data_IF_373341669082
#
_entry.id   IF_373341669082
#
_cell.length_a   1.000
_cell.length_b   1.000
_cell.length_c   1.000
_cell.angle_alpha   90.00
_cell.angle_beta   90.00
_cell.angle_gamma   90.00
#
_symmetry.space_group_name_H-M   'P 1'
#
loop_
_entity.id
_entity.type
_entity.pdbx_description
1 polymer ?
#
# COMPACT_ATOMS: atom_id res chain seq x y z
N UNK A 1 -49.47 -21.34 -1.95
CA UNK A 1 -48.29 -21.81 -2.52
C UNK A 1 -47.44 -20.80 -3.57
N UNK A 2 -46.73 -20.15 -3.14
CA UNK A 2 -46.12 -19.47 -4.08
C UNK A 2 -44.75 -18.76 -3.23
N UNK A 3 -43.76 -19.14 -3.44
CA UNK A 3 -42.20 -18.64 -3.04
C UNK A 3 -41.77 -17.76 -3.48
N UNK A 4 -41.58 -16.51 -2.81
CA UNK A 4 -40.59 -15.69 -3.37
C UNK A 4 -39.17 -15.95 -3.08
N UNK A 5 -38.74 -16.02 -4.03
CA UNK A 5 -36.88 -15.51 -3.79
C UNK A 5 -36.36 -13.63 -4.04
N UNK A 6 -35.50 -12.95 -2.86
CA UNK A 6 -35.72 -11.93 -3.31
C UNK A 6 -33.80 -11.96 -4.35
N UNK A 7 -33.87 -11.95 -5.34
CA UNK A 7 -32.56 -11.43 -5.79
C UNK A 7 -32.10 -10.12 -5.61
N UNK A 8 -31.14 -10.31 -4.79
CA UNK A 8 -30.19 -8.82 -4.37
C UNK A 8 -29.16 -8.83 -5.66
N UNK A 9 -29.09 -7.94 -6.37
CA UNK A 9 -28.30 -7.17 -7.58
C UNK A 9 -26.66 -7.07 -6.57
N UNK A 10 -25.84 -7.92 -6.47
CA UNK A 10 -24.15 -7.50 -6.20
C UNK A 10 -24.09 -6.36 -6.87
N UNK A 11 -23.68 -5.08 -6.26
CA UNK A 11 -23.23 -3.66 -6.21
C UNK A 11 -21.78 -4.28 -6.26
N UNK A 12 -20.73 -4.25 -7.77
CA UNK A 12 -19.93 -4.27 -7.88
C UNK A 12 -19.18 -2.78 -7.97
N UNK A 13 -18.95 -2.28 -7.04
CA UNK A 13 -18.16 -1.22 -6.79
C UNK A 13 -16.72 -1.26 -7.52
N UNK A 14 -16.84 -0.35 -8.90
CA UNK A 14 -16.10 0.10 -9.51
C UNK A 14 -15.38 1.36 -8.88
N UNK A 15 -13.97 0.93 -9.13
CA UNK A 15 -12.44 2.23 -8.91
C UNK A 15 -13.10 2.76 -10.46
N UNK A 16 -14.05 3.69 -10.31
CA UNK A 16 -13.68 4.72 -11.58
C UNK A 16 -13.19 6.09 -11.29
N UNK A 17 -12.02 6.72 -12.09
CA UNK A 17 -11.21 7.71 -12.02
C UNK A 17 -12.62 8.65 -12.32
N UNK A 18 -13.04 9.66 -11.58
CA UNK A 18 -13.89 10.68 -12.25
C UNK A 18 -13.54 11.43 -12.91
N UNK A 19 -13.74 11.70 -14.39
CA UNK A 19 -13.39 12.55 -15.24
C UNK A 19 -14.83 13.36 -15.60
N UNK A 20 -14.46 14.83 -14.63
CA UNK A 20 -15.62 15.64 -14.66
C UNK A 20 -14.92 17.12 -15.61
N UNK A 21 -15.75 16.66 -16.72
CA UNK A 21 -15.40 18.12 -17.81
C UNK A 21 -16.26 19.28 -17.43
N UNK A 22 -15.38 20.45 -17.07
CA UNK A 22 -16.21 21.64 -16.91
C UNK A 22 -15.59 22.65 -18.11
N UNK A 23 -16.76 22.69 -19.04
CA UNK A 23 -16.99 23.68 -20.36
C UNK A 23 -17.17 24.75 -19.44
N UNK A 24 -16.98 26.06 -19.45
CA UNK A 24 -17.60 27.41 -19.75
C UNK A 24 -16.62 28.19 -19.76
N UNK A 25 -16.67 29.15 -21.07
CA UNK A 25 -15.64 30.74 -20.94
C UNK A 25 -16.02 31.59 -20.04
N UNK A 26 -14.86 32.43 -20.25
CA UNK A 26 -14.49 34.10 -20.92
C UNK A 26 -13.16 34.47 -20.59
N UNK A 27 -12.62 35.13 -21.41
CA UNK A 27 -11.62 35.87 -21.15
C UNK A 27 -11.99 37.42 -21.48
N UNK A 28 -11.36 38.16 -21.32
CA UNK A 28 -9.75 38.67 -20.42
C UNK A 28 -9.46 40.07 -19.82
N UNK A 29 -8.16 39.71 -19.24
CA UNK A 29 -7.84 40.92 -18.95
C UNK A 29 -6.24 41.07 -18.91
N UNK A 30 -5.83 41.86 -19.60
CA UNK A 30 -4.57 42.34 -20.04
C UNK A 30 -3.24 42.69 -18.90
N UNK A 31 -1.91 42.46 -18.93
CA UNK A 31 -0.69 43.38 -18.69
C UNK A 31 -0.39 42.72 -17.11
N UNK A 32 0.94 42.00 -17.06
CA UNK A 32 2.34 42.56 -16.98
C UNK A 32 3.05 42.21 -17.23
N UNK A 33 4.54 42.14 -18.22
CA UNK A 33 5.56 41.16 -17.98
C UNK A 33 6.62 42.08 -16.95
N UNK A 34 6.93 40.20 -16.00
CA UNK A 34 8.44 40.71 -15.46
C UNK A 34 9.99 40.47 -16.39
N UNK A 35 10.87 41.77 -15.98
CA UNK A 35 11.83 41.63 -16.31
C UNK A 35 12.57 40.64 -16.47
N UNK A 36 13.46 40.15 -17.54
CA UNK A 36 14.66 38.93 -17.30
C UNK A 36 15.71 39.36 -16.41
N UNK A 37 15.60 38.53 -15.08
CA UNK A 37 17.31 39.28 -14.65
C UNK A 37 18.55 37.96 -15.71
N UNK A 38 19.73 38.54 -15.73
CA UNK A 38 20.76 37.35 -16.17
C UNK A 38 21.48 36.48 -15.52
N UNK A 39 21.62 35.62 -16.39
CA UNK A 39 22.37 34.00 -15.82
C UNK A 39 23.51 34.24 -15.57
N UNK A 40 24.20 33.82 -14.82
CA UNK A 40 25.91 33.63 -14.09
C UNK A 40 26.62 33.01 -15.41
N UNK A 41 28.07 33.63 -15.11
CA UNK A 41 28.82 32.63 -16.38
C UNK A 41 29.46 31.63 -16.19
N UNK A 42 29.61 30.94 -17.33
CA UNK A 42 30.03 29.53 -17.73
C UNK A 42 31.34 29.79 -16.96
N UNK A 43 31.78 28.48 -16.01
CA UNK A 43 33.44 27.82 -15.89
C UNK A 43 33.54 27.79 -17.28
N UNK A 44 35.44 28.02 -16.92
CA UNK A 44 36.07 27.06 -17.84
C UNK A 44 36.80 25.84 -17.12
N UNK A 45 36.58 24.65 -18.74
CA UNK A 45 37.58 23.62 -18.43
C UNK A 45 38.89 23.12 -17.39
N UNK A 46 39.22 22.88 -16.61
CA UNK A 46 40.71 22.46 -15.61
C UNK A 46 41.36 21.33 -16.68
N UNK A 47 42.41 21.23 -17.02
CA UNK A 47 43.17 20.29 -17.89
C UNK A 47 43.34 18.56 -16.83
N UNK A 48 43.19 17.41 -17.86
CA UNK A 48 43.76 16.53 -17.43
C UNK A 48 44.97 15.72 -16.98
N UNK A 49 45.07 15.19 -16.22
CA UNK A 49 46.18 14.48 -15.67
C UNK A 49 46.83 13.38 -16.55
N UNK A 50 47.69 13.11 -16.70
CA UNK A 50 48.38 11.87 -17.77
C UNK A 50 48.11 10.21 -16.72
N UNK A 51 47.78 9.63 -17.88
CA UNK A 51 48.09 7.93 -17.85
C UNK A 51 48.72 7.21 -17.50
N UNK A 52 48.67 6.55 -16.22
CA UNK A 52 50.30 5.25 -15.78
C UNK A 52 49.99 4.37 -16.97
N UNK A 53 51.08 3.90 -17.45
CA UNK A 53 51.59 2.85 -17.98
C UNK A 53 51.22 1.31 -17.68
N UNK A 54 51.33 0.64 -19.27
CA UNK A 54 50.98 -0.30 -19.79
C UNK A 54 52.00 -1.40 -18.60
N UNK A 55 51.24 -2.46 -18.34
CA UNK A 55 51.90 -3.73 -18.18
C UNK A 55 51.84 -4.98 -19.57
N UNK A 56 52.81 -5.88 -19.73
CA UNK A 56 52.39 -6.57 -21.25
C UNK A 56 51.44 -7.55 -21.02
N UNK A 57 51.09 -7.75 -22.10
CA UNK A 57 50.01 -8.97 -22.73
C UNK A 57 50.68 -10.19 -22.65
N UNK A 58 50.58 -11.20 -21.78
CA UNK A 58 50.83 -12.24 -22.39
C UNK A 58 50.14 -13.24 -23.12
N UNK A 59 50.16 -13.67 -24.30
CA UNK A 59 49.64 -14.63 -25.31
C UNK A 59 49.26 -15.70 -24.87
N UNK A 60 47.92 -16.49 -24.32
CA UNK A 60 48.15 -17.83 -24.49
C UNK A 60 46.86 -17.87 -25.44
N UNK A 61 47.14 -19.13 -26.51
CA UNK A 61 46.10 -19.87 -27.45
C UNK A 61 44.91 -20.28 -27.14
N UNK A 62 44.08 -19.74 -27.57
CA UNK A 62 42.95 -20.63 -26.97
C UNK A 62 42.53 -21.92 -27.33
N UNK A 63 42.05 -22.60 -25.91
CA UNK A 63 41.35 -24.45 -26.19
C UNK A 63 40.22 -24.12 -27.32
N UNK A 64 40.14 -25.40 -27.67
CA UNK A 64 39.16 -25.52 -28.54
C UNK A 64 38.13 -26.06 -27.78
N UNK A 65 37.10 -25.06 -28.28
CA UNK A 65 35.65 -25.63 -27.29
C UNK A 65 35.07 -26.92 -27.96
N UNK A 66 34.61 -27.84 -27.00
CA UNK A 66 33.60 -28.62 -26.88
C UNK A 66 32.51 -27.59 -27.29
N UNK A 67 31.62 -28.61 -27.97
CA UNK A 67 30.05 -28.11 -28.69
C UNK A 67 29.03 -28.19 -27.11
N UNK A 68 28.78 -27.12 -26.67
CA UNK A 68 27.92 -27.18 -25.58
C UNK A 68 26.31 -27.50 -25.61
N UNK A 69 26.24 -28.45 -24.97
CA UNK A 69 24.56 -29.22 -24.79
C UNK A 69 23.83 -28.30 -25.34
N UNK A 70 23.08 -28.24 -26.36
CA UNK A 70 21.89 -26.73 -26.88
C UNK A 70 21.22 -27.02 -25.87
N UNK A 71 21.01 -26.02 -24.94
CA UNK A 71 19.98 -25.73 -23.59
C UNK A 71 18.64 -26.13 -24.36
N UNK A 72 17.74 -26.88 -23.96
CA UNK A 72 16.30 -27.44 -24.11
C UNK A 72 15.99 -25.65 -24.34
N UNK A 73 14.79 -25.46 -25.54
CA UNK A 73 14.14 -24.10 -26.45
C UNK A 73 13.70 -24.44 -25.07
N UNK A 74 13.35 -22.90 -24.76
CA UNK A 74 11.99 -22.62 -23.46
C UNK A 74 10.42 -23.21 -24.04
N UNK A 75 9.94 -23.61 -23.31
CA UNK A 75 8.44 -24.09 -23.79
C UNK A 75 7.78 -23.21 -24.52
N UNK A 76 7.43 -22.88 -25.47
CA UNK A 76 6.81 -21.98 -25.69
C UNK A 76 5.14 -21.25 -25.23
N UNK A 77 4.90 -20.35 -25.61
CA UNK A 77 3.48 -19.86 -24.70
C UNK A 77 2.48 -21.27 -25.12
N UNK A 78 1.39 -21.00 -24.04
CA UNK A 78 0.10 -21.39 -24.51
C UNK A 78 -0.79 -20.91 -25.31
N UNK A 79 -1.17 -21.67 -26.15
CA UNK A 79 -1.91 -20.96 -28.10
C UNK A 79 -2.40 -19.58 -27.28
N UNK A 80 -3.51 -19.69 -26.33
CA UNK A 80 -3.98 -18.89 -25.79
C UNK A 80 -3.70 -17.08 -25.43
N UNK A 81 -2.24 -17.90 -24.58
CA UNK A 81 -1.62 -16.73 -23.92
C UNK A 81 -0.90 -16.06 -24.95
N UNK A 82 -0.31 -16.97 -26.36
CA UNK A 82 0.15 -16.41 -27.60
C UNK A 82 -0.70 -15.56 -28.37
N UNK A 83 -1.50 -15.49 -28.52
CA UNK A 83 -2.32 -14.88 -28.93
C UNK A 83 -2.73 -13.17 -28.23
N UNK A 84 -2.88 -13.44 -26.98
CA UNK A 84 -3.13 -12.54 -26.03
C UNK A 84 -1.86 -11.64 -25.99
N UNK A 85 -1.35 -12.31 -25.96
CA UNK A 85 0.75 -11.34 -26.09
C UNK A 85 0.49 -10.35 -27.49
N UNK A 86 0.51 -11.28 -28.81
CA UNK A 86 0.42 -10.38 -29.71
C UNK A 86 -0.52 -9.11 -29.71
N UNK A 87 -2.03 -9.34 -29.45
CA UNK A 87 -2.72 -8.23 -29.38
C UNK A 87 -2.17 -7.06 -28.15
N UNK A 88 -1.26 -7.39 -27.02
CA UNK A 88 -1.27 -6.51 -25.93
C UNK A 88 0.41 -5.86 -26.76
N UNK A 89 1.33 -7.12 -27.60
CA UNK A 89 1.90 -5.86 -28.43
C UNK A 89 1.47 -4.97 -29.13
N UNK A 90 0.57 -5.16 -29.87
CA UNK A 90 0.25 -3.72 -30.63
C UNK A 90 -0.67 -2.88 -29.90
N UNK A 91 -1.38 -2.83 -28.93
CA UNK A 91 -2.14 -2.45 -27.99
C UNK A 91 -0.74 -1.16 -27.58
N UNK A 92 0.33 -1.95 -27.34
CA UNK A 92 1.76 -1.31 -26.45
C UNK A 92 2.63 -0.60 -27.34
N UNK A 93 2.65 -1.01 -28.76
CA UNK A 93 3.25 0.40 -29.83
C UNK A 93 2.30 1.12 -29.97
N UNK A 94 1.00 0.78 -30.29
CA UNK A 94 -0.27 2.10 -30.21
C UNK A 94 -0.33 3.21 -29.32
N UNK A 95 0.34 2.69 -28.30
CA UNK A 95 1.11 3.55 -27.01
C UNK A 95 2.70 4.04 -26.87
N UNK A 96 2.93 4.12 -28.09
CA UNK A 96 4.30 4.36 -27.83
C UNK A 96 5.17 3.68 -27.01
N UNK A 97 4.96 2.43 -26.97
CA UNK A 97 6.23 1.42 -26.84
C UNK A 97 7.03 1.33 -27.89
N UNK A 98 8.41 1.45 -27.41
CA UNK A 98 8.80 0.51 -28.53
C UNK A 98 8.73 -1.28 -28.60
N UNK A 99 8.93 -1.68 -29.66
CA UNK A 99 8.60 -2.98 -30.16
C UNK A 99 9.75 -3.72 -29.28
N UNK A 100 10.97 -3.73 -29.40
CA UNK A 100 11.93 -4.38 -29.04
C UNK A 100 12.05 -4.67 -26.88
N UNK A 101 11.55 -3.56 -26.84
CA UNK A 101 10.99 -3.26 -25.00
C UNK A 101 10.37 -4.46 -24.70
N UNK A 102 9.08 -4.20 -25.43
CA UNK A 102 7.81 -5.30 -25.32
C UNK A 102 8.62 -6.50 -25.41
N UNK A 103 8.95 -6.93 -26.84
CA UNK A 103 9.24 -8.01 -27.16
C UNK A 103 10.64 -8.91 -25.89
N UNK A 104 11.56 -7.86 -25.26
CA UNK A 104 12.46 -8.21 -24.73
C UNK A 104 11.92 -8.73 -23.09
N UNK A 105 10.74 -7.99 -22.75
CA UNK A 105 10.61 -7.59 -21.37
C UNK A 105 9.49 -8.70 -21.16
N UNK A 106 8.53 -8.83 -22.35
CA UNK A 106 6.62 -9.46 -22.06
C UNK A 106 6.69 -10.58 -23.05
N UNK A 107 6.97 -10.38 -24.13
CA UNK A 107 6.51 -11.17 -25.41
C UNK A 107 6.92 -12.82 -24.72
N UNK A 108 8.06 -13.20 -24.10
CA UNK A 108 8.36 -14.13 -23.68
C UNK A 108 7.55 -14.73 -22.66
N UNK A 109 7.73 -13.83 -21.73
CA UNK A 109 7.31 -13.83 -20.21
C UNK A 109 6.58 -14.80 -19.60
N UNK A 110 6.88 -16.19 -19.31
CA UNK A 110 5.65 -16.83 -18.78
C UNK A 110 4.63 -16.78 -18.07
N UNK A 111 3.35 -16.93 -18.07
CA UNK A 111 1.93 -16.70 -17.04
C UNK A 111 2.42 -17.22 -15.55
N UNK A 112 1.61 -16.06 -14.33
CA UNK A 112 1.71 -16.92 -13.31
C UNK A 112 0.56 -16.83 -12.35
N UNK A 113 0.16 -18.70 -12.95
CA UNK A 113 -1.19 -18.39 -12.90
C UNK A 113 -1.69 -18.27 -11.05
N UNK A 114 -0.77 -18.08 -10.50
CA UNK A 114 -1.13 -18.11 -8.82
C UNK A 114 -1.78 -16.48 -8.69
N UNK A 115 -1.60 -15.64 -9.29
CA UNK A 115 -1.67 -14.40 -9.50
C UNK A 115 -3.21 -14.35 -9.49
N UNK A 116 -3.73 -15.37 -9.96
CA UNK A 116 -5.77 -14.82 -10.69
C UNK A 116 -6.22 -15.55 -9.02
N UNK A 117 -5.60 -16.07 -8.01
CA UNK A 117 -6.37 -17.00 -7.14
C UNK A 117 -6.42 -15.60 -6.43
N UNK A 118 -5.79 -14.95 -6.26
CA UNK A 118 -5.71 -13.08 -5.29
C UNK A 118 -7.13 -12.30 -5.88
N UNK A 119 -7.37 -12.09 -6.96
CA UNK A 119 -8.59 -11.73 -7.44
C UNK A 119 -9.54 -11.59 -6.51
N UNK A 120 -9.92 -12.30 -6.20
CA UNK A 120 -10.73 -12.32 -5.03
C UNK A 120 -10.51 -12.55 -3.69
N UNK A 121 -9.13 -12.27 -3.67
CA UNK A 121 -9.03 -12.33 -2.20
C UNK A 121 -8.19 -11.08 -1.50
N UNK A 122 -9.32 -9.99 -0.99
CA UNK A 122 -8.89 -8.87 -0.34
C UNK A 122 -9.21 -8.26 1.00
N UNK A 123 -8.28 -8.75 1.87
CA UNK A 123 -8.11 -9.11 3.53
C UNK A 123 -8.16 -7.65 4.04
N UNK A 124 -8.65 -6.96 3.43
CA UNK A 124 -9.03 -4.86 3.91
C UNK A 124 -10.58 -4.81 3.98
N UNK A 125 -11.08 -5.87 2.87
CA UNK A 125 -12.50 -6.18 3.09
C UNK A 125 -13.33 -7.44 3.64
N UNK A 126 -12.11 -8.88 3.97
CA UNK A 126 -12.47 -9.32 4.60
C UNK A 126 -12.18 -9.77 6.04
N UNK A 127 -11.37 -9.37 6.74
CA UNK A 127 -10.46 -9.07 8.13
C UNK A 127 -11.36 -8.19 8.91
N UNK A 128 -11.97 -8.57 10.04
CA UNK A 128 -12.40 -7.83 11.03
C UNK A 128 -11.19 -6.53 11.45
N UNK A 129 -11.99 -5.39 11.39
CA UNK A 129 -11.74 -4.37 11.45
C UNK A 129 -10.20 -4.15 12.67
N UNK A 130 -10.59 -4.73 13.79
CA UNK A 130 -9.47 -4.72 14.86
C UNK A 130 -8.90 -5.26 14.96
N UNK A 131 -7.90 -6.88 14.03
CA UNK A 131 -7.48 -7.47 13.74
C UNK A 131 -6.57 -6.75 12.70
N UNK A 132 -7.17 -5.97 11.62
CA UNK A 132 -6.42 -5.41 10.29
C UNK A 132 -5.62 -4.25 11.31
N UNK A 133 -6.21 -3.53 11.92
CA UNK A 133 -5.33 -2.58 12.92
C UNK A 133 -4.30 -3.08 13.63
N UNK A 134 -5.19 -4.02 14.43
CA UNK A 134 -3.87 -4.80 15.43
C UNK A 134 -2.65 -5.07 14.70
N UNK A 135 -2.31 -5.62 13.35
CA UNK A 135 -0.97 -5.27 12.95
C UNK A 135 -0.66 -4.68 12.19
N UNK A 136 -1.23 -3.29 12.10
CA UNK A 136 -0.92 -2.59 10.99
C UNK A 136 -0.55 -1.23 12.07
N UNK A 137 -0.77 -1.36 13.47
CA UNK A 137 -0.68 -0.10 14.09
C UNK A 137 -0.32 -0.56 15.58
N UNK A 138 0.31 -1.39 15.54
CA UNK A 138 1.50 -2.28 16.52
C UNK A 138 2.53 -1.06 17.55
N UNK A 139 3.03 -1.57 18.31
CA UNK A 139 3.98 -0.74 19.05
C UNK A 139 5.42 -0.78 18.19
N UNK A 140 5.59 -1.93 18.02
CA UNK A 140 6.76 -2.23 17.33
C UNK A 140 6.53 -1.47 15.55
N UNK A 141 5.58 -1.17 15.08
CA UNK A 141 5.25 -0.09 14.06
C UNK A 141 5.17 0.99 14.60
N UNK A 142 5.06 1.92 15.75
CA UNK A 142 4.84 2.97 15.57
C UNK A 142 6.74 3.16 16.62
N UNK A 143 7.35 2.05 17.31
CA UNK A 143 8.75 2.28 17.16
C UNK A 143 9.61 2.43 16.12
N UNK A 144 9.36 1.96 15.04
CA UNK A 144 9.94 1.38 13.58
C UNK A 144 9.95 2.83 12.91
N UNK A 145 8.38 3.39 12.80
CA UNK A 145 7.93 4.80 12.18
C UNK A 145 9.01 6.19 13.16
N UNK A 146 8.78 6.35 14.16
CA UNK A 146 9.72 6.87 14.83
C UNK A 146 11.18 7.14 14.79
N UNK A 147 11.50 5.85 14.57
CA UNK A 147 13.16 5.88 14.24
C UNK A 147 13.31 6.04 12.56
N UNK A 148 11.95 6.16 11.57
CA UNK A 148 12.18 6.39 10.20
C UNK A 148 11.77 8.02 10.47
N UNK A 149 10.98 8.22 11.58
CA UNK A 149 10.99 10.04 11.44
C UNK A 149 12.21 11.10 11.98
N UNK A 150 13.08 10.11 12.61
CA UNK A 150 14.20 10.43 13.28
C UNK A 150 15.41 10.42 11.96
N UNK A 151 15.85 9.49 11.61
CA UNK A 151 16.76 9.37 10.57
C UNK A 151 16.48 10.11 9.02
N UNK A 152 15.12 10.20 8.70
CA UNK A 152 14.71 11.32 7.88
C UNK A 152 14.53 12.54 7.84
N UNK A 153 14.84 12.93 9.00
CA UNK A 153 14.42 14.35 9.60
C UNK A 153 14.11 15.16 8.85
N UNK A 154 15.46 15.38 8.43
CA UNK A 154 15.96 16.48 7.02
C UNK A 154 15.04 16.67 6.00
N UNK A 155 14.94 15.16 5.36
CA UNK A 155 13.85 15.11 3.71
C UNK A 155 12.76 15.22 4.23
N UNK A 156 11.87 14.84 5.42
CA UNK A 156 10.73 15.02 5.78
C UNK A 156 10.21 16.60 5.72
N UNK A 157 11.25 17.06 6.51
CA UNK A 157 11.04 18.91 6.78
C UNK A 157 11.04 19.43 5.19
N UNK A 158 11.72 19.00 4.27
CA UNK A 158 11.84 19.56 2.94
C UNK A 158 10.30 19.03 2.24
N UNK A 159 9.89 18.04 2.35
CA UNK A 159 8.93 17.19 1.74
C UNK A 159 7.63 17.85 2.73
N UNK A 160 7.43 18.42 3.90
CA UNK A 160 6.65 18.77 4.30
C UNK A 160 6.42 20.26 3.86
N UNK A 161 7.36 21.13 3.83
CA UNK A 161 7.62 22.78 3.21
C UNK A 161 7.03 22.61 1.73
N UNK A 162 7.35 21.47 1.15
CA UNK A 162 6.90 21.77 -0.54
C UNK A 162 5.30 21.17 -0.91
N UNK A 163 4.84 20.38 0.29
CA UNK A 163 3.42 19.85 -0.29
C UNK A 163 2.35 19.82 0.89
N UNK A 164 3.04 20.72 2.02
CA UNK A 164 2.04 21.01 3.26
C UNK A 164 1.09 19.43 3.64
N UNK A 165 2.38 18.29 3.62
CA UNK A 165 1.76 17.12 4.50
C UNK A 165 2.78 16.97 5.68
N UNK A 166 1.99 16.82 6.79
CA UNK A 166 3.00 16.61 7.96
C UNK A 166 3.75 14.89 7.59
N UNK A 167 5.03 15.00 8.39
CA UNK A 167 6.19 14.12 8.52
C UNK A 167 5.30 12.50 8.83
N UNK A 168 4.48 12.65 10.14
CA UNK A 168 4.04 11.46 10.32
C UNK A 168 2.83 10.79 9.72
N UNK A 169 2.11 11.64 8.94
CA UNK A 169 1.67 10.92 8.15
C UNK A 169 2.11 9.99 6.74
N UNK A 170 2.98 10.78 6.35
CA UNK A 170 3.70 10.52 5.22
C UNK A 170 4.56 9.15 5.52
N UNK A 171 5.15 8.86 6.84
CA UNK A 171 6.06 8.36 7.29
C UNK A 171 4.94 6.73 7.63
N UNK A 172 4.02 6.83 8.45
CA UNK A 172 2.32 6.31 8.45
C UNK A 172 1.84 5.59 6.99
N UNK A 173 2.01 6.34 6.02
CA UNK A 173 1.43 5.54 4.36
C UNK A 173 3.07 4.61 4.13
N UNK A 174 3.97 4.89 4.44
CA UNK A 174 5.10 4.36 4.52
C UNK A 174 4.92 2.88 5.35
N UNK A 175 4.73 2.80 6.15
CA UNK A 175 5.08 1.99 7.49
C UNK A 175 3.84 0.90 7.38
N UNK A 176 2.39 1.68 6.68
CA UNK A 176 1.07 0.72 6.43
C UNK A 176 1.80 -0.13 4.70
N UNK A 177 2.17 0.56 4.22
CA UNK A 177 2.01 -0.05 2.63
C UNK A 177 3.35 -0.92 2.46
N UNK A 178 4.55 -0.64 2.91
CA UNK A 178 5.97 -1.64 2.97
C UNK A 178 7.04 -2.17 4.31
N UNK A 179 5.94 -1.55 5.29
CA UNK A 179 6.69 -1.44 6.63
C UNK A 179 8.04 -1.21 6.41
N UNK A 180 7.90 0.28 5.80
CA UNK A 180 9.44 1.11 5.79
C UNK A 180 10.25 0.84 4.88
N UNK A 181 9.48 0.21 3.90
CA UNK A 181 10.34 -0.82 2.87
C UNK A 181 11.20 -2.01 2.97
N UNK A 182 10.61 -2.36 4.20
CA UNK A 182 11.32 -3.24 4.38
C UNK A 182 10.61 -4.80 3.69
N UNK A 183 8.96 -4.54 2.71
CA UNK A 183 8.51 -5.87 2.67
C UNK A 183 7.87 -5.02 1.42
N UNK A 184 8.21 -5.20 -0.05
CA UNK A 184 7.55 -4.81 -1.08
C UNK A 184 6.94 -5.84 -2.05
N UNK A 185 6.54 -6.48 -1.59
CA UNK A 185 6.22 -7.79 -2.55
C UNK A 185 7.37 -8.95 -3.24
N UNK A 186 7.28 -10.32 -3.91
CA UNK A 186 8.18 -10.71 -4.56
C UNK A 186 8.09 -11.21 -5.35
N UNK A 187 7.02 -10.37 -6.72
CA UNK A 187 6.45 -10.90 -7.79
C UNK A 187 6.85 -9.57 -8.72
N UNK A 188 7.43 -10.24 -9.62
CA UNK A 188 8.00 -9.07 -11.03
C UNK A 188 6.27 -8.96 -11.92
N UNK A 189 6.63 -7.36 -11.63
CA UNK A 189 5.61 -6.57 -12.11
C UNK A 189 4.91 -7.29 -13.23
N UNK A 190 5.74 -7.46 -14.22
CA UNK A 190 5.49 -7.41 -15.40
C UNK A 190 5.02 -8.97 -15.86
N UNK A 191 5.59 -10.05 -14.98
CA UNK A 191 4.87 -11.49 -14.93
C UNK A 191 3.59 -11.35 -14.71
N UNK A 192 3.23 -10.82 -13.51
CA UNK A 192 2.05 -10.32 -12.85
C UNK A 192 1.31 -9.59 -13.78
N UNK A 193 1.62 -8.88 -14.22
CA UNK A 193 0.59 -7.88 -15.22
C UNK A 193 0.23 -8.28 -16.15
N UNK A 194 1.53 -9.36 -16.83
CA UNK A 194 0.87 -9.53 -17.94
C UNK A 194 -0.06 -11.06 -18.04
N UNK A 195 -0.25 -11.82 -17.15
CA UNK A 195 -0.66 -12.46 -16.42
C UNK A 195 -2.21 -12.12 -16.75
N UNK A 196 -2.66 -10.91 -15.64
CA UNK A 196 -3.68 -10.69 -15.50
C UNK A 196 -4.28 -9.53 -16.96
N UNK A 197 -3.52 -9.34 -17.74
CA UNK A 197 -3.79 -8.58 -18.88
C UNK A 197 -4.89 -9.69 -19.89
N UNK A 198 -4.10 -10.61 -19.68
CA UNK A 198 -4.83 -11.95 -20.31
C UNK A 198 -5.60 -12.63 -20.15
N UNK A 199 -5.37 -12.47 -18.73
CA UNK A 199 -6.18 -13.74 -18.05
C UNK A 199 -7.52 -13.01 -17.10
N UNK A 200 -8.37 -14.07 -16.62
CA UNK A 200 -8.83 -13.38 -15.31
C UNK A 200 -10.06 -12.42 -15.46
N UNK A 201 -10.72 -11.86 -14.63
CA UNK A 201 -11.57 -10.43 -14.66
C UNK A 201 -10.72 -9.20 -14.45
N UNK A 202 -11.48 -8.19 -15.30
CA UNK A 202 -10.54 -6.72 -15.10
C UNK A 202 -9.38 -6.60 -15.89
N UNK A 203 -9.16 -7.77 -17.04
CA UNK A 203 -8.21 -7.57 -18.08
C UNK A 203 -7.88 -5.83 -18.92
N UNK A 204 -9.00 -5.08 -19.48
CA UNK A 204 -8.36 -3.82 -19.06
C UNK A 204 -7.56 -3.05 -18.42
N UNK A 205 -7.98 -3.38 -17.24
CA UNK A 205 -7.68 -2.29 -16.27
C UNK A 205 -6.23 -2.78 -16.15
N UNK A 206 -5.55 -3.97 -16.21
CA UNK A 206 -3.91 -4.45 -16.13
C UNK A 206 -3.39 -4.27 -17.05
N UNK A 207 -4.15 -4.14 -18.03
CA UNK A 207 -3.73 -4.09 -19.43
C UNK A 207 -2.90 -2.81 -19.68
N UNK A 208 -3.40 -1.51 -19.27
CA UNK A 208 -3.47 -0.56 -18.46
C UNK A 208 -2.54 -0.42 -17.79
N UNK A 209 -2.25 -0.77 -17.01
CA UNK A 209 -0.77 -0.87 -15.64
C UNK A 209 0.07 -1.34 -16.43
N UNK A 210 0.30 -2.48 -17.17
CA UNK A 210 1.22 -3.15 -18.37
C UNK A 210 1.87 -2.27 -18.94
N UNK A 211 0.73 -1.53 -19.95
CA UNK A 211 1.53 -0.38 -20.69
C UNK A 211 2.02 0.99 -19.77
N UNK A 212 1.59 1.07 -18.79
CA UNK A 212 2.41 2.12 -18.09
C UNK A 212 3.60 1.70 -17.35
N UNK A 213 3.71 0.48 -16.90
CA UNK A 213 4.84 -0.24 -16.33
C UNK A 213 5.85 -0.10 -17.19
N UNK A 214 5.45 -0.62 -18.43
CA UNK A 214 6.65 -0.89 -19.58
C UNK A 214 6.80 1.07 -20.30
N UNK A 215 6.45 2.20 -20.24
CA UNK A 215 6.50 3.24 -20.08
C UNK A 215 7.52 4.01 -19.27
N UNK A 216 7.47 3.23 -17.87
CA UNK A 216 8.47 3.70 -16.77
C UNK A 216 9.46 2.91 -17.23
N UNK A 217 9.58 1.64 -17.51
CA UNK A 217 10.78 1.11 -18.13
C UNK A 217 11.94 2.35 -18.92
N UNK A 218 11.21 2.28 -19.98
CA UNK A 218 11.42 3.53 -20.87
C UNK A 218 11.74 4.84 -21.06
N UNK A 219 11.05 5.16 -20.24
CA UNK A 219 11.63 6.78 -19.66
C UNK A 219 13.01 6.54 -18.87
N UNK A 220 13.58 5.29 -18.81
CA UNK A 220 14.31 4.81 -17.61
C UNK A 220 14.57 5.32 -16.10
N UNK A 221 13.16 5.70 -15.80
CA UNK A 221 13.14 5.74 -14.27
C UNK A 221 13.06 4.87 -13.11
N UNK A 222 12.82 3.72 -13.55
CA UNK A 222 12.94 3.04 -12.78
C UNK A 222 13.63 1.72 -13.50
N UNK A 223 14.31 0.41 -13.22
CA UNK A 223 15.04 -0.35 -13.77
C UNK A 223 13.85 -1.49 -14.22
N UNK A 224 13.74 -2.78 -14.54
CA UNK A 224 12.89 -3.84 -14.98
C UNK A 224 12.94 -5.25 -13.53
N UNK A 225 14.00 -4.92 -13.49
CA UNK A 225 14.74 -5.85 -12.36
C UNK A 225 14.65 -5.38 -11.25
N UNK A 226 14.50 -3.80 -10.60
CA UNK A 226 13.53 -3.41 -9.56
C UNK A 226 12.04 -3.11 -9.60
N UNK A 227 11.20 -3.89 -10.44
CA UNK A 227 9.83 -3.22 -10.33
C UNK A 227 9.04 -5.19 -10.04
N UNK A 228 9.40 -4.93 -8.72
CA UNK A 228 9.10 -6.17 -7.98
C UNK A 228 7.93 -5.49 -6.96
N UNK A 229 7.00 -6.58 -6.73
CA UNK A 229 6.14 -5.89 -5.84
C UNK A 229 4.41 -6.13 -5.81
N UNK A 230 3.53 -6.34 -5.32
CA UNK A 230 2.29 -7.08 -5.10
C UNK A 230 1.94 -7.92 -6.17
N UNK A 231 1.03 -8.51 -5.83
CA UNK A 231 0.06 -9.28 -6.94
C UNK A 231 -0.27 -8.96 -8.30
N UNK A 232 -1.08 -7.32 -8.04
CA UNK A 232 -1.67 -6.67 -8.88
C UNK A 232 -0.95 -5.26 -9.27
N UNK A 233 0.38 -5.18 -9.20
CA UNK A 233 0.98 -4.43 -10.07
C UNK A 233 1.81 -3.29 -8.89
N UNK A 234 0.62 -2.69 -7.66
CA UNK A 234 1.57 -1.95 -6.68
C UNK A 234 3.11 -2.15 -6.00
N UNK A 235 4.20 -1.27 -5.99
CA UNK A 235 5.21 -1.41 -5.97
C UNK A 235 6.31 -0.72 -5.37
N UNK A 236 7.60 -0.82 -4.88
CA UNK A 236 8.28 -0.01 -4.67
C UNK A 236 7.82 0.61 -2.87
N UNK A 237 8.36 1.71 -2.50
CA UNK A 237 8.48 1.70 -1.04
C UNK A 237 6.86 2.10 -0.36
N UNK A 238 6.12 2.76 -1.31
CA UNK A 238 4.78 3.22 -1.31
C UNK A 238 4.07 2.69 -1.79
N UNK A 239 4.34 2.00 -2.59
CA UNK A 239 3.37 0.85 -3.05
C UNK A 239 2.13 1.21 -3.94
N UNK A 240 2.45 2.09 -4.66
CA UNK A 240 1.96 2.93 -6.38
C UNK A 240 1.68 1.64 -7.36
N UNK A 241 0.32 1.73 -8.29
CA UNK A 241 0.13 0.97 -9.12
C UNK A 241 0.76 2.47 -10.29
N UNK A 242 1.62 1.65 -11.57
CA UNK A 242 2.34 2.22 -12.56
C UNK A 242 1.07 3.78 -12.99
N UNK A 243 0.00 3.00 -13.33
CA UNK A 243 -0.75 4.57 -13.55
C UNK A 243 -0.86 5.66 -12.78
N UNK A 244 -0.40 5.42 -11.20
CA UNK A 244 -0.42 6.26 -10.79
C UNK A 244 1.16 6.86 -10.10
N UNK A 245 1.73 6.55 -10.73
CA UNK A 245 3.51 6.41 -10.79
C UNK A 245 3.81 7.77 -11.86
N UNK A 246 2.86 7.16 -12.74
CA UNK A 246 2.85 8.15 -13.95
C UNK A 246 2.87 9.34 -13.68
N UNK A 247 1.72 9.22 -13.58
CA UNK A 247 1.02 10.66 -12.95
C UNK A 247 1.50 11.56 -11.91
N UNK A 248 2.11 11.07 -10.80
CA UNK A 248 2.06 11.81 -9.50
C UNK A 248 3.53 11.39 -8.94
N UNK A 249 4.26 10.54 -9.31
CA UNK A 249 5.76 10.00 -9.25
C UNK A 249 6.37 11.35 -9.66
N UNK A 250 6.90 12.42 -8.11
CA UNK A 250 8.39 12.76 -8.62
C UNK A 250 9.59 12.55 -8.77
N UNK A 251 10.64 13.07 -8.87
CA UNK A 251 12.02 13.50 -8.82
C UNK A 251 12.74 14.29 -7.54
N UNK A 252 12.05 14.06 -6.76
CA UNK A 252 12.84 15.17 -5.03
C UNK A 252 14.06 15.34 -5.06
N UNK A 253 14.88 14.55 -5.44
CA UNK A 253 16.28 14.68 -5.09
C UNK A 253 17.31 15.45 -6.35
N UNK A 254 16.64 15.25 -7.41
CA UNK A 254 17.18 15.82 -9.05
C UNK A 254 17.73 15.13 -9.40
N UNK A 255 18.01 13.74 -9.36
CA UNK A 255 19.20 12.66 -10.26
C UNK A 255 18.42 12.87 -11.35
N UNK A 256 17.54 13.25 -11.84
CA UNK A 256 16.45 13.12 -13.48
C UNK A 256 15.66 11.67 -13.61
N UNK A 257 15.73 11.06 -12.24
CA UNK A 257 14.75 9.67 -12.37
C UNK A 257 14.00 10.25 -11.25
N UNK A 258 12.83 9.56 -11.34
CA UNK A 258 11.11 8.89 -10.36
C UNK A 258 11.63 7.67 -10.13
N UNK A 259 12.17 7.44 -8.95
CA UNK A 259 12.27 5.89 -8.32
C UNK A 259 11.71 5.97 -7.04
N UNK A 260 10.65 5.09 -6.71
CA UNK A 260 9.87 4.40 -5.98
C UNK A 260 10.50 3.52 -4.92
N UNK A 261 11.31 2.85 -6.22
CA UNK A 261 11.93 1.45 -5.83
C UNK A 261 13.15 1.77 -4.54
N UNK A 262 13.78 2.41 -5.68
CA UNK A 262 15.23 2.37 -4.99
C UNK A 262 15.96 3.89 -3.96
N UNK A 263 14.80 5.02 -4.09
CA UNK A 263 15.27 5.70 -3.93
C UNK A 263 14.04 6.60 -2.91
N UNK A 264 14.07 6.49 -1.63
CA UNK A 264 13.58 6.97 -0.40
C UNK A 264 12.72 8.34 -0.35
N UNK A 265 13.49 9.19 -0.90
CA UNK A 265 13.15 10.73 -0.89
C UNK A 265 12.16 11.05 -2.33
N UNK A 266 12.14 10.03 -2.99
CA UNK A 266 11.37 10.03 -4.29
C UNK A 266 10.06 9.73 -3.52
N UNK A 267 9.93 8.89 -3.51
CA UNK A 267 8.89 7.40 -2.46
C UNK A 267 8.29 8.88 -1.62
N UNK A 268 8.78 9.23 -0.68
CA UNK A 268 7.85 9.88 0.54
C UNK A 268 7.11 10.98 0.00
N UNK A 269 8.37 11.71 -1.08
CA UNK A 269 7.60 12.91 -1.52
C UNK A 269 6.66 12.70 -2.62
N UNK A 270 6.75 12.00 -3.49
CA UNK A 270 5.58 11.34 -4.45
C UNK A 270 4.32 10.92 -3.38
N UNK A 271 4.06 10.63 -1.74
CA UNK A 271 3.20 10.37 -1.22
C UNK A 271 2.74 11.48 -1.04
N UNK A 272 3.12 12.51 -0.39
CA UNK A 272 3.05 13.49 -0.10
C UNK A 272 2.39 14.27 -1.37
N UNK A 273 2.96 14.66 -2.39
CA UNK A 273 2.43 14.82 -3.60
C UNK A 273 0.87 14.62 -3.90
N UNK A 274 0.69 12.87 -3.59
CA UNK A 274 -0.51 12.16 -3.58
C UNK A 274 -1.60 12.83 -3.28
N UNK A 275 -1.13 12.91 -1.89
CA UNK A 275 -2.03 13.19 -0.29
C UNK A 275 -2.36 15.04 -1.03
N UNK A 276 -1.85 15.41 -1.08
CA UNK A 276 -1.77 17.40 -1.63
C UNK A 276 -2.48 17.07 -3.07
N UNK A 277 -2.61 16.33 -3.62
CA UNK A 277 -3.55 16.41 -4.79
C UNK A 277 -4.52 15.87 -4.75
N UNK A 278 -5.14 15.10 -3.71
CA UNK A 278 -6.12 14.51 -3.11
C UNK A 278 -7.61 15.32 -2.18
N UNK A 279 -6.57 16.65 -2.20
CA UNK A 279 -6.79 17.96 -1.43
C UNK A 279 -6.59 17.78 0.18
N UNK A 280 -5.41 17.07 0.87
CA UNK A 280 -4.61 17.12 1.94
C UNK A 280 -4.97 18.71 2.37
N UNK A 281 -5.14 19.37 3.29
CA UNK A 281 -5.03 20.77 3.90
C UNK A 281 -4.00 20.63 4.87
N UNK A 282 -2.58 21.57 4.89
CA UNK A 282 -1.77 21.88 6.00
C UNK A 282 -2.70 22.09 6.98
N UNK A 283 -2.32 21.41 8.32
CA UNK A 283 -2.62 21.97 9.86
C UNK A 283 -4.07 21.30 9.76
N UNK A 284 -4.55 21.15 9.34
CA UNK A 284 -6.08 20.13 9.37
C UNK A 284 -5.80 18.71 9.70
N UNK A 285 -6.38 18.30 11.03
CA UNK A 285 -6.77 17.30 11.56
C UNK A 285 -7.42 15.99 10.33
N UNK A 286 -7.35 14.91 10.40
CA UNK A 286 -7.87 14.17 9.86
C UNK A 286 -9.16 13.54 10.28
N UNK A 287 -9.29 13.53 11.86
CA UNK A 287 -10.35 13.47 12.75
C UNK A 287 -10.23 13.13 14.07
N UNK A 288 -11.13 12.85 15.18
CA UNK A 288 -10.93 11.93 15.92
C UNK A 288 -11.93 11.06 16.53
N UNK A 289 -11.68 10.53 17.73
CA UNK A 289 -12.20 9.42 18.08
C UNK A 289 -13.48 10.07 19.14
N UNK A 290 -14.23 9.59 18.85
CA UNK A 290 -15.64 10.69 19.47
C UNK A 290 -16.60 9.59 20.17
N UNK A 291 -17.28 10.04 21.28
CA UNK A 291 -18.15 9.30 22.40
C UNK A 291 -19.41 9.96 21.15
N UNK A 292 -20.74 9.11 21.71
CA UNK A 292 -21.26 9.12 20.89
C UNK A 292 -22.68 9.01 22.09
N UNK A 293 -23.36 9.92 22.61
CA UNK A 293 -24.62 9.69 23.25
C UNK A 293 -25.88 8.63 23.12
N UNK A 294 -26.06 7.70 24.05
CA UNK A 294 -26.88 6.51 23.87
C UNK A 294 -28.23 7.44 23.36
N UNK A 295 -28.74 6.47 22.77
CA UNK A 295 -30.45 6.94 21.98
C UNK A 295 -29.98 8.34 21.11
N UNK A 296 -28.80 9.28 21.06
CA UNK A 296 -29.36 9.75 20.50
C UNK A 296 -29.26 9.68 18.97
N UNK A 297 -30.25 10.24 18.13
CA UNK A 297 -30.94 10.26 16.63
C UNK A 297 -30.04 11.06 16.05
N UNK A 298 -29.03 9.68 14.81
CA UNK A 298 -28.06 10.48 14.04
C UNK A 298 -28.27 10.81 12.77
N UNK A 299 -29.51 10.72 12.10
CA UNK A 299 -29.43 11.03 11.07
C UNK A 299 -28.57 9.89 9.99
N UNK A 300 -28.73 10.32 8.68
CA UNK A 300 -27.49 9.22 7.75
C UNK A 300 -26.26 9.71 8.19
N UNK A 301 -25.32 8.73 7.95
CA UNK A 301 -24.12 8.43 8.51
C UNK A 301 -23.13 7.91 7.61
N UNK A 302 -21.58 7.82 8.27
CA UNK A 302 -20.67 7.81 6.78
C UNK A 302 -20.04 8.73 6.07
N UNK A 303 -18.72 8.06 5.80
CA UNK A 303 -17.82 9.00 5.22
C UNK A 303 -18.37 9.75 4.06
N UNK A 304 -19.42 9.44 3.59
CA UNK A 304 -19.98 10.65 2.65
C UNK A 304 -21.19 11.54 2.88
N UNK A 305 -21.67 11.38 4.02
CA UNK A 305 -22.50 11.94 4.43
C UNK A 305 -21.90 13.11 5.52
N UNK A 306 -21.57 13.80 4.79
CA UNK A 306 -21.10 15.60 5.16
C UNK A 306 -21.91 16.73 5.84
N UNK A 307 -21.67 16.71 7.30
CA UNK A 307 -22.55 18.04 8.01
C UNK A 307 -21.62 18.62 8.54
N UNK A 308 -22.07 20.01 8.84
CA UNK A 308 -20.90 20.96 9.54
C UNK A 308 -21.20 20.73 11.05
N UNK A 309 -19.69 20.70 11.71
CA UNK A 309 -19.79 20.26 13.00
C UNK A 309 -20.34 20.60 14.11
N UNK A 310 -20.74 21.75 13.94
CA UNK A 310 -22.10 22.39 14.89
C UNK A 310 -23.15 21.38 14.80
N UNK A 311 -23.52 20.91 13.33
CA UNK A 311 -24.47 19.48 13.83
C UNK A 311 -24.29 18.33 14.42
N UNK A 312 -22.93 17.88 14.48
CA UNK A 312 -22.66 16.71 15.62
C UNK A 312 -22.50 17.35 17.10
N UNK A 313 -22.15 18.40 16.89
CA UNK A 313 -21.80 19.19 18.68
C UNK A 313 -23.33 19.39 18.95
N UNK A 314 -24.15 19.90 18.59
CA UNK A 314 -25.21 20.07 19.16
C UNK A 314 -26.41 18.53 18.88
N UNK A 315 -25.81 17.33 18.68
CA UNK A 315 -26.62 15.69 19.20
C UNK A 315 -25.83 15.51 20.04
N UNK A 316 -24.75 16.27 21.29
CA UNK A 316 -23.96 15.54 22.14
C UNK A 316 -22.70 15.24 21.67
N UNK A 317 -22.52 14.79 20.33
CA UNK A 317 -20.87 13.91 19.93
C UNK A 317 -20.11 15.14 20.38
N UNK A 318 -19.09 14.31 21.38
CA UNK A 318 -17.56 14.83 21.35
C UNK A 318 -16.67 14.19 21.29
N UNK A 319 -15.44 14.63 21.97
CA UNK A 319 -14.03 13.96 21.18
C UNK A 319 -13.90 13.42 22.68
N UNK A 320 -13.39 12.13 22.83
CA UNK A 320 -13.30 10.90 23.37
C UNK A 320 -12.56 10.90 24.80
N UNK A 321 -11.48 11.91 24.02
CA UNK A 321 -9.97 12.39 25.07
C UNK A 321 -10.70 13.77 25.82
N UNK A 322 -12.23 14.07 25.79
CA UNK A 322 -12.95 15.26 26.58
C UNK A 322 -12.11 17.06 26.01
N UNK A 323 -11.52 16.75 24.90
CA UNK A 323 -10.87 18.25 24.40
C UNK A 323 -12.21 18.59 23.40
N UNK A 324 -12.04 20.37 23.66
CA UNK A 324 -12.92 20.67 22.23
C UNK A 324 -12.09 20.62 20.61
N UNK A 325 -13.26 20.57 19.87
CA UNK A 325 -12.22 20.50 18.65
C UNK A 325 -11.71 21.87 18.24
N UNK A 326 -10.62 21.86 17.93
CA UNK A 326 -9.52 23.16 17.45
C UNK A 326 -10.12 23.73 16.08
N UNK A 327 -11.44 23.26 16.06
CA UNK A 327 -11.81 23.57 14.05
C UNK A 327 -13.63 24.65 14.17
N UNK A 328 -13.26 25.61 13.20
CA UNK A 328 -14.47 25.98 13.03
C UNK A 328 -15.98 25.12 12.70
N UNK A 329 -17.35 25.71 13.45
CA UNK A 329 -18.07 25.05 13.40
C UNK A 329 -19.18 24.49 12.07
N UNK A 330 -18.50 25.54 11.19
CA UNK A 330 -18.98 24.74 9.63
C UNK A 330 -18.16 23.70 9.21
N UNK A 331 -16.69 23.33 9.80
CA UNK A 331 -16.01 22.58 8.92
C UNK A 331 -16.74 21.22 8.73
N UNK A 332 -17.17 20.99 7.25
CA UNK A 332 -17.60 19.62 7.23
C UNK A 332 -17.25 18.53 7.86
N UNK A 333 -18.17 17.40 8.68
CA UNK A 333 -17.27 16.49 9.03
C UNK A 333 -18.52 15.60 8.54
N UNK A 334 -17.84 14.09 9.12
CA UNK A 334 -18.69 12.82 8.46
C UNK A 334 -18.56 11.81 9.64
N UNK A 335 -19.95 11.64 10.09
CA UNK A 335 -19.48 10.24 11.78
C UNK A 335 -19.81 8.72 11.13
N UNK A 336 -18.50 8.30 11.47
CA UNK A 336 -18.45 6.84 11.18
C UNK A 336 -18.25 6.08 12.33
N UNK A 337 -18.83 5.26 12.03
CA UNK A 337 -19.52 3.72 12.96
C UNK A 337 -18.72 2.61 12.61
N UNK A 338 -16.98 2.11 12.11
CA UNK A 338 -17.02 1.39 11.40
C UNK A 338 -17.15 -0.19 11.66
N UNK A 339 -18.18 -0.49 13.50
CA UNK A 339 -18.14 -1.58 14.19
C UNK A 339 -19.28 -1.46 14.60
N UNK A 340 -20.49 -0.28 14.19
CA UNK A 340 -21.46 -0.09 14.78
C UNK A 340 -21.53 0.64 16.19
N UNK A 341 -22.14 1.06 16.94
CA UNK A 341 -22.13 1.90 18.45
C UNK A 341 -21.60 1.55 19.51
N UNK A 342 -21.32 0.26 19.70
CA UNK A 342 -20.98 -0.66 20.88
C UNK A 342 -19.08 -0.54 20.81
N UNK A 343 -18.61 -0.24 19.71
CA UNK A 343 -17.14 0.23 19.17
C UNK A 343 -16.63 1.78 18.99
N UNK A 344 -15.31 1.94 18.52
CA UNK A 344 -15.00 3.35 18.22
C UNK A 344 -15.62 4.11 17.33
N UNK A 345 -16.03 5.49 17.34
CA UNK A 345 -16.84 6.21 16.75
C UNK A 345 -15.82 7.32 16.17
N UNK A 346 -15.88 7.80 15.10
CA UNK A 346 -14.73 8.70 14.97
C UNK A 346 -15.60 9.99 14.10
N UNK A 347 -15.34 11.24 14.06
CA UNK A 347 -15.58 12.22 13.26
C UNK A 347 -14.60 12.74 12.51
N UNK A 348 -14.30 12.50 10.80
CA UNK A 348 -13.76 12.70 9.80
C UNK A 348 -13.25 13.78 9.24
N UNK A 349 -12.26 14.49 8.69
CA UNK A 349 -12.77 15.76 8.29
C UNK A 349 -11.78 15.44 6.66
N UNK A 350 -11.24 16.60 6.20
CA UNK A 350 -11.22 16.47 4.42
C UNK A 350 -9.65 15.35 4.87
N UNK A 351 -8.54 15.54 5.63
CA UNK A 351 -7.46 14.93 5.23
C UNK A 351 -7.80 13.30 5.34
N UNK A 352 -8.71 12.75 6.02
CA UNK A 352 -9.12 11.50 5.84
C UNK A 352 -9.57 11.16 4.24
N UNK A 353 -10.53 11.81 3.49
CA UNK A 353 -10.71 11.71 2.15
C UNK A 353 -9.31 11.78 1.43
N UNK A 354 -8.12 12.28 1.46
CA UNK A 354 -7.36 11.71 0.73
C UNK A 354 -6.35 10.82 1.41
N UNK A 355 -6.31 10.65 2.82
CA UNK A 355 -5.97 8.90 2.77
C UNK A 355 -6.95 7.85 2.34
N UNK A 356 -8.25 8.14 2.20
CA UNK A 356 -9.12 6.84 1.83
C UNK A 356 -8.49 7.28 0.56
N UNK A 357 -8.37 7.59 -0.41
CA UNK A 357 -8.28 7.81 -1.82
C UNK A 357 -7.03 7.22 -2.29
N UNK A 358 -5.82 6.98 -1.30
CA UNK A 358 -4.98 5.84 -1.52
C UNK A 358 -5.48 4.25 -1.98
N UNK A 359 -5.90 3.85 -1.53
CA UNK A 359 -6.70 2.84 -1.84
C UNK A 359 -8.22 2.53 -1.71
N UNK A 360 -8.52 3.30 -1.46
CA UNK A 360 -10.41 2.97 -0.96
C UNK A 360 -10.75 2.23 -0.90
N UNK A 361 -10.54 2.01 0.77
CA UNK A 361 -10.76 1.70 1.93
C UNK A 361 -10.99 2.23 3.20
N UNK A 362 -12.40 2.11 4.38
CA UNK A 362 -12.25 2.52 5.63
C UNK A 362 -11.14 2.19 6.08
N UNK A 363 -11.28 1.20 6.17
CA UNK A 363 -10.06 0.17 7.45
C UNK A 363 -8.26 0.73 6.98
N UNK A 364 -8.36 0.85 5.98
CA UNK A 364 -6.79 1.40 5.37
C UNK A 364 -6.60 2.71 5.66
N UNK A 365 -7.56 3.75 5.47
CA UNK A 365 -7.59 5.04 6.04
C UNK A 365 -7.27 5.26 7.56
N UNK A 366 -8.25 4.28 8.29
CA UNK A 366 -7.91 4.29 9.86
C UNK A 366 -6.47 4.38 10.24
N UNK A 367 -6.27 2.86 9.26
CA UNK A 367 -4.89 2.37 9.91
C UNK A 367 -3.70 3.51 9.91
N UNK A 368 -4.06 4.55 8.67
CA UNK A 368 -3.23 5.51 8.46
C UNK A 368 -2.89 6.37 9.06
N UNK A 369 -4.18 6.59 9.38
CA UNK A 369 -4.50 7.91 10.52
C UNK A 369 -4.53 7.61 11.78
N UNK A 370 -4.62 6.26 12.54
CA UNK A 370 -3.87 6.07 13.98
C UNK A 370 -2.72 5.88 13.74
N UNK A 371 -2.08 5.38 12.75
CA UNK A 371 -0.53 4.80 12.78
C UNK A 371 0.16 6.40 12.84
N UNK A 372 -0.02 7.57 12.49
CA UNK A 372 0.16 8.52 11.90
C UNK A 372 -0.44 9.56 13.44
N UNK A 373 -1.28 9.06 14.04
CA UNK A 373 -1.51 10.00 15.53
C UNK A 373 -0.70 9.05 16.89
N UNK A 374 -0.25 8.17 16.13
CA UNK A 374 0.52 7.28 17.54
C UNK A 374 2.14 7.74 17.33
N UNK A 375 2.65 7.77 16.27
CA UNK A 375 3.53 8.88 15.64
C UNK A 375 4.43 9.59 16.42
N UNK A 376 3.00 10.36 16.46
CA UNK A 376 2.90 11.79 17.20
C UNK A 376 3.02 12.09 18.58
N UNK A 377 2.58 11.19 19.23
CA UNK A 377 2.51 10.23 20.33
C UNK A 377 1.13 10.29 21.36
N UNK A 378 0.22 10.46 20.33
CA UNK A 378 -1.13 10.76 20.49
C UNK A 378 -1.21 8.83 21.79
N UNK A 379 -2.22 9.25 22.19
CA UNK A 379 -2.60 8.07 23.04
C UNK A 379 -3.09 7.25 21.94
N UNK A 380 -3.80 5.69 21.86
CA UNK A 380 -4.25 4.59 21.70
C UNK A 380 -5.88 5.11 21.64
N UNK A 381 -6.96 4.56 21.42
CA UNK A 381 -8.30 4.52 21.30
C UNK A 381 -8.56 4.46 22.80
N UNK A 382 -9.68 4.86 23.14
CA UNK A 382 -10.21 5.12 24.41
C UNK A 382 -11.63 3.72 24.53
N UNK A 383 -12.45 4.20 23.44
CA UNK A 383 -13.21 3.03 23.20
C UNK A 383 -12.55 1.39 22.89
N UNK A 384 -12.75 0.69 23.29
CA UNK A 384 -12.41 -0.63 23.34
C UNK A 384 -13.31 -1.24 21.91
N UNK A 385 -12.78 -2.35 21.08
CA UNK A 385 -13.49 -2.76 20.33
C UNK A 385 -14.31 -4.01 20.56
N UNK A 386 -15.66 -4.04 19.89
CA UNK A 386 -16.65 -5.18 20.80
C UNK A 386 -16.24 -6.70 20.22
N UNK A 387 -15.27 -7.11 20.80
CA UNK A 387 -14.59 -8.34 20.62
C UNK A 387 -14.00 -8.79 22.06
N UNK A 388 -14.29 -10.11 22.02
CA UNK A 388 -13.77 -10.83 23.06
C UNK A 388 -12.38 -11.41 23.04
N UNK A 389 -11.91 -11.51 21.70
CA UNK A 389 -10.71 -12.31 20.99
C UNK A 389 -10.32 -11.08 20.24
N UNK A 390 -9.35 -10.54 20.99
CA UNK A 390 -8.33 -9.00 20.47
C UNK A 390 -7.69 -10.01 19.41
N UNK A 391 -7.75 -8.54 18.34
CA UNK A 391 -6.54 -9.34 17.04
C UNK A 391 -5.17 -9.25 17.69
N UNK A 392 -4.25 -9.55 16.97
CA UNK A 392 -2.82 -10.02 16.95
C UNK A 392 -1.74 -8.60 16.94
N UNK A 393 -0.96 -8.09 17.45
CA UNK A 393 0.43 -7.77 16.77
C UNK A 393 0.86 -8.38 16.07
N UNK A 394 1.86 -7.50 15.17
CA UNK A 394 3.30 -8.40 14.32
C UNK A 394 4.07 -9.55 15.26
N UNK A 395 4.46 -9.06 16.28
CA UNK A 395 5.10 -9.65 17.62
C UNK A 395 4.33 -10.56 17.94
N UNK A 396 3.26 -10.69 18.54
CA UNK A 396 2.49 -11.80 18.86
C UNK A 396 1.83 -12.81 17.89
N UNK A 397 1.97 -12.35 16.44
CA UNK A 397 1.81 -13.09 15.37
C UNK A 397 3.04 -14.34 15.09
N UNK A 398 4.22 -13.53 15.51
CA UNK A 398 5.30 -14.10 14.98
C UNK A 398 5.34 -15.18 16.52
N UNK A 399 5.00 -14.58 17.55
CA UNK A 399 4.86 -15.78 18.39
C UNK A 399 3.86 -16.86 18.64
N UNK A 400 2.84 -16.51 18.13
CA UNK A 400 2.02 -17.61 17.79
C UNK A 400 2.48 -18.66 16.74
N UNK A 401 3.05 -18.18 15.31
CA UNK A 401 3.66 -18.69 15.03
C UNK A 401 4.50 -20.06 15.14
N UNK A 402 5.60 -19.49 16.03
CA UNK A 402 6.63 -20.49 16.61
C UNK A 402 6.16 -21.15 17.66
N UNK A 403 4.78 -20.72 18.25
CA UNK A 403 4.38 -21.90 19.06
C UNK A 403 3.87 -22.88 18.36
N UNK A 404 3.07 -22.63 16.91
CA UNK A 404 2.77 -23.37 15.94
C UNK A 404 3.87 -24.58 15.49
N UNK A 405 4.99 -23.94 15.21
CA UNK A 405 6.27 -24.77 14.78
C UNK A 405 6.80 -25.63 15.87
N UNK A 406 6.73 -24.95 17.31
CA UNK A 406 7.22 -25.97 18.35
C UNK A 406 6.20 -27.58 18.28
N UNK A 407 5.28 -27.17 17.66
CA UNK A 407 4.00 -28.47 17.89
C UNK A 407 3.95 -28.79 16.70
N UNK A 408 4.83 -28.96 15.67
CA UNK A 408 5.62 -29.69 14.46
C UNK A 408 4.46 -29.40 13.24
N UNK A 409 3.64 -28.36 13.11
CA UNK A 409 3.22 -27.29 11.92
C UNK A 409 4.07 -26.71 11.02
N UNK A 410 4.24 -27.31 9.95
CA UNK A 410 4.55 -27.19 8.91
C UNK A 410 4.27 -26.15 8.11
N UNK A 411 4.78 -24.67 8.66
CA UNK A 411 3.69 -23.23 8.23
C UNK A 411 5.14 -22.71 8.01
N UNK A 412 6.28 -22.29 7.48
CA UNK A 412 7.20 -21.91 6.96
C UNK A 412 7.94 -21.28 8.32
N UNK A 413 8.43 -20.12 7.91
CA UNK A 413 9.06 -18.63 8.95
C UNK A 413 7.90 -18.04 9.96
N UNK A 414 8.55 -18.16 11.45
CA UNK A 414 7.35 -17.02 11.70
C UNK A 414 7.29 -15.47 11.35
N UNK A 415 7.25 -15.27 10.34
CA UNK A 415 7.76 -14.04 10.10
C UNK A 415 6.17 -12.98 10.32
N UNK A 416 5.19 -12.93 11.12
CA UNK A 416 4.06 -12.71 11.84
C UNK A 416 3.30 -12.45 10.87
N UNK A 417 3.32 -13.03 9.10
CA UNK A 417 2.28 -13.00 7.95
C UNK A 417 1.26 -14.17 8.46
N UNK A 418 0.11 -13.97 8.55
CA UNK A 418 -0.80 -15.54 8.91
C UNK A 418 -1.22 -15.74 7.65
N UNK A 419 -0.61 -16.44 6.58
CA UNK A 419 -0.70 -17.21 5.02
C UNK A 419 -1.83 -18.40 5.60
N UNK A 420 -2.24 -19.20 4.37
CA UNK A 420 -3.07 -19.86 4.38
C UNK A 420 -2.57 -21.27 5.85
N UNK A 421 -1.40 -21.72 5.17
CA UNK A 421 -0.78 -22.82 6.18
C UNK A 421 -0.51 -22.17 7.39
N UNK A 422 -0.21 -21.31 8.07
CA UNK A 422 -1.10 -20.60 9.11
C UNK A 422 -2.09 -20.89 9.77
N UNK A 423 -2.80 -20.38 8.67
CA UNK A 423 -5.03 -20.59 9.29
C UNK A 423 -4.83 -22.35 9.33
N UNK A 424 -4.35 -22.98 8.89
CA UNK A 424 -4.75 -24.43 8.98
C UNK A 424 -4.31 -24.95 10.24
N UNK A 425 -2.91 -24.52 10.33
CA UNK A 425 -2.24 -24.55 11.64
C UNK A 425 -3.25 -24.58 13.10
N UNK A 426 -3.93 -23.44 12.47
CA UNK A 426 -4.28 -22.47 14.14
C UNK A 426 -6.12 -23.54 13.97
N UNK A 427 -6.08 -23.84 12.80
CA UNK A 427 -7.57 -24.62 13.03
C UNK A 427 -7.51 -25.85 13.41
N UNK A 428 -6.61 -26.71 13.47
CA UNK A 428 -5.90 -28.05 14.21
C UNK A 428 -5.45 -27.76 15.24
N UNK A 429 -5.30 -26.77 15.67
CA UNK A 429 -5.21 -26.39 17.14
C UNK A 429 -6.20 -25.69 17.81
N UNK A 430 -7.07 -25.39 17.31
CA UNK A 430 -8.16 -24.73 17.86
C UNK A 430 -9.47 -26.10 17.88
N UNK A 431 -9.20 -27.23 17.16
CA UNK A 431 -9.57 -28.37 17.07
C UNK A 431 -9.44 -29.23 18.39
N UNK A 432 -7.90 -29.42 18.64
CA UNK A 432 -7.64 -30.04 19.20
C UNK A 432 -7.65 -29.94 20.84
N UNK A 433 -8.13 -28.19 20.81
CA UNK A 433 -8.12 -27.68 22.45
C UNK A 433 -9.78 -27.18 22.84
N UNK A 434 -10.69 -27.85 21.68
CA UNK A 434 -11.63 -27.24 21.94
C UNK A 434 -12.09 -26.05 21.97
N UNK A 435 -11.38 -25.58 21.20
CA UNK A 435 -11.76 -24.43 20.95
C UNK A 435 -12.96 -23.93 19.85
N UNK A 436 -13.58 -22.93 20.31
CA UNK A 436 -14.82 -22.03 19.22
C UNK A 436 -15.02 -20.83 18.82
N UNK A 437 -14.71 -20.18 17.67
CA UNK A 437 -14.90 -20.65 16.44
C UNK A 437 -13.78 -22.01 16.22
N UNK A 438 -13.93 -22.97 15.63
CA UNK A 438 -12.62 -23.45 14.60
C UNK A 438 -12.44 -22.71 13.31
N UNK A 439 -12.34 -21.62 13.08
CA UNK A 439 -12.25 -20.86 12.08
C UNK A 439 -10.56 -20.04 11.36
N UNK A 440 -9.65 -20.55 12.04
CA UNK A 440 -7.87 -20.41 11.81
C UNK A 440 -7.83 -19.00 11.62
N UNK A 441 -8.47 -17.87 12.83
CA UNK A 441 -8.73 -16.50 13.50
C UNK A 441 -7.48 -16.73 14.09
N UNK A 442 -5.89 -15.84 14.10
CA UNK A 442 -5.19 -15.32 14.65
C UNK A 442 -5.48 -14.28 15.55
N UNK A 443 -6.25 -14.67 16.80
CA UNK A 443 -6.94 -14.24 18.05
C UNK A 443 -5.69 -13.84 19.01
N UNK A 444 -6.24 -13.53 20.40
CA UNK A 444 -5.78 -13.62 21.47
C UNK A 444 -6.17 -14.80 22.20
N UNK A 445 -7.21 -15.55 21.80
CA UNK A 445 -7.66 -16.79 22.58
C UNK A 445 -6.81 -17.97 22.11
N UNK A 446 -6.14 -18.31 20.74
CA UNK A 446 -5.50 -19.10 20.79
C UNK A 446 -4.08 -18.96 20.90
N UNK A 447 -3.66 -18.02 20.72
CA UNK A 447 -2.54 -17.74 21.58
C UNK A 447 -2.12 -17.59 23.20
N UNK A 448 -3.31 -17.42 23.80
CA UNK A 448 -3.78 -17.77 25.39
C UNK A 448 -3.48 -19.10 25.59
N UNK A 449 -4.04 -19.80 25.09
CA UNK A 449 -4.35 -21.53 25.53
C UNK A 449 -2.86 -22.11 24.91
N UNK A 450 -2.55 -21.68 23.66
CA UNK A 450 -1.04 -22.49 22.92
C UNK A 450 -0.05 -21.84 24.11
N UNK A 451 0.19 -20.65 25.09
CA UNK A 451 0.96 -20.09 26.18
C UNK A 451 0.52 -21.13 26.97
N UNK A 452 -0.57 -20.86 27.61
CA UNK A 452 -0.82 -22.14 28.94
C UNK A 452 -0.32 -23.62 28.53
N UNK A 453 -0.33 -24.06 27.86
CA UNK A 453 0.32 -25.50 27.91
C UNK A 453 2.05 -25.87 27.57
N UNK A 454 2.43 -24.36 27.22
CA UNK A 454 3.97 -24.62 27.56
C UNK A 454 4.21 -24.09 29.24
N UNK A 455 3.77 -23.80 29.56
CA UNK A 455 4.22 -23.79 31.29
C UNK A 455 3.43 -24.64 31.44
N UNK A 456 2.18 -25.84 31.48
CA UNK A 456 1.90 -27.15 32.05
C UNK A 456 2.82 -28.49 31.61
N UNK A 457 3.65 -27.85 30.40
CA UNK A 457 5.06 -28.69 30.56
C UNK A 457 6.27 -29.27 31.14
N UNK A 458 6.12 -29.79 32.42
CA UNK A 458 7.42 -29.68 33.25
C UNK A 458 8.39 -30.15 32.58
N UNK A 459 9.51 -29.28 32.69
CA UNK A 459 11.11 -29.13 31.63
C UNK A 459 10.85 -30.58 31.96
N UNK A 460 11.71 -31.48 31.49
CA UNK A 460 12.42 -32.39 31.71
C UNK A 460 13.73 -31.82 31.85
N UNK A 461 14.17 -32.19 32.92
CA UNK A 461 15.47 -31.42 33.90
C UNK A 461 16.48 -32.80 33.02
N UNK A 462 17.50 -32.07 32.80
CA UNK A 462 18.40 -32.58 32.50
C UNK A 462 20.01 -33.24 33.50
#
# INVERSE_FOLDING_TARGET
>A
MASWTPTFPILALLIAGLLAACAGAQEPSQATRPVSDPLPPKATPQPSSPPLGAVPRVTSSPPVADPEPSSPAAPGLPPGVAACRARLRTTAMSAGIDADLFDRHVATVGPDPTVLGFLDAQPEFTTPLWDYLAGLVDDERVADGREQLRVHAELLARVAQRYGVDAETVVAVWGVESNFGRTFGKRPLLVSLATLACQGRRQAFFRGELIDTLHIIQSGDVAPEALVGSWAGAFGHTQFMPSTFRRIAVDFDGDGRRDLAGNVADALASTAHFLRRAGWRSGEPWGHEVSVPEGTYLGPIGRTHREPLRYWLARGIVRADGQAFALDGNTPAALLLPVGRRGPAFLVFRNFHAMYSYNASESYALAIALLSDRLRGRAGLKTPWPTDDAGLSRMERRELQRLLLARGHAIGEADGIIGTATRRAIVAEQQRLGLVPQDGRAGLRILQALRGMQESEPGESR
#
